data_IF_511119397569
#
_entry.id   IF_511119397569
#
_cell.length_a   1.000
_cell.length_b   1.000
_cell.length_c   1.000
_cell.angle_alpha   90.00
_cell.angle_beta   90.00
_cell.angle_gamma   90.00
#
_symmetry.space_group_name_H-M   'P 1'
#
loop_
_entity.id
_entity.type
_entity.pdbx_description
1 polymer ?
#
# COMPACT_ATOMS: atom_id res chain seq x y z
N UNK A 1 -6.40 -20.20 87.22
CA UNK A 1 -6.57 -20.07 86.16
C UNK A 1 -8.42 -19.58 85.81
N UNK A 2 -9.30 -19.06 86.25
CA UNK A 2 -10.44 -19.09 85.54
C UNK A 2 -11.40 -17.61 84.86
N UNK A 3 -10.25 -17.00 85.08
CA UNK A 3 -10.49 -15.47 84.77
C UNK A 3 -10.36 -15.32 83.63
N UNK A 4 -9.80 -15.91 82.33
CA UNK A 4 -9.67 -15.33 81.14
C UNK A 4 -10.51 -15.92 79.99
N UNK A 5 -11.08 -17.16 80.14
CA UNK A 5 -12.05 -17.96 79.75
C UNK A 5 -13.53 -16.84 79.24
N UNK A 6 -13.66 -16.21 80.03
CA UNK A 6 -15.06 -15.65 80.73
C UNK A 6 -15.25 -14.31 79.25
N UNK A 7 -13.49 -13.97 78.69
CA UNK A 7 -13.58 -12.17 78.19
C UNK A 7 -13.16 -12.72 77.03
N UNK A 8 -12.39 -14.08 76.54
CA UNK A 8 -12.59 -14.36 75.58
C UNK A 8 -13.66 -14.81 74.35
N UNK A 9 -14.73 -15.17 75.36
CA UNK A 9 -16.18 -16.10 74.71
C UNK A 9 -17.32 -14.39 74.79
N UNK A 10 -16.59 -13.33 75.22
CA UNK A 10 -17.68 -12.47 74.75
C UNK A 10 -17.21 -11.67 73.91
N UNK A 11 -15.87 -11.74 73.28
CA UNK A 11 -15.34 -11.00 71.97
C UNK A 11 -15.43 -11.94 70.77
N UNK A 12 -15.36 -12.91 71.26
CA UNK A 12 -15.70 -13.99 69.80
C UNK A 12 -17.01 -14.07 69.61
N UNK A 13 -18.48 -13.59 70.80
CA UNK A 13 -19.93 -13.31 70.30
C UNK A 13 -19.89 -12.14 69.63
N UNK A 14 -19.12 -11.38 70.13
CA UNK A 14 -19.19 -9.72 69.21
C UNK A 14 -18.84 -9.94 67.74
N UNK A 15 -17.98 -11.00 67.28
CA UNK A 15 -17.26 -10.79 65.90
C UNK A 15 -18.31 -11.77 65.09
N UNK A 16 -18.73 -12.95 65.67
CA UNK A 16 -19.93 -13.30 64.77
C UNK A 16 -21.08 -12.51 64.28
N UNK A 17 -21.23 -11.79 64.60
CA UNK A 17 -22.10 -11.38 64.10
C UNK A 17 -23.01 -9.66 63.24
N UNK A 18 -21.37 -10.26 62.58
CA UNK A 18 -20.92 -8.51 61.62
C UNK A 18 -20.50 -9.20 60.42
N UNK A 19 -20.78 -10.68 60.48
CA UNK A 19 -20.85 -11.19 58.91
C UNK A 19 -21.69 -11.71 58.23
N UNK A 20 -22.60 -10.91 57.54
CA UNK A 20 -23.64 -11.62 56.71
C UNK A 20 -24.63 -10.40 56.42
N UNK A 21 -25.08 -9.50 56.71
CA UNK A 21 -26.00 -8.24 56.31
C UNK A 21 -25.41 -7.20 55.43
N UNK A 22 -24.70 -7.17 54.11
CA UNK A 22 -24.84 -6.60 53.84
C UNK A 22 -26.15 -6.37 53.17
N UNK A 23 -26.76 -5.02 53.93
CA UNK A 23 -28.35 -4.52 53.15
C UNK A 23 -28.26 -4.89 51.27
N UNK A 24 -29.73 -5.30 51.59
CA UNK A 24 -30.22 -5.38 50.18
C UNK A 24 -30.05 -4.03 49.70
N UNK A 25 -30.35 -2.70 50.08
CA UNK A 25 -30.15 -1.58 49.46
C UNK A 25 -28.56 -1.32 49.12
N UNK A 26 -27.69 -2.37 49.95
CA UNK A 26 -26.22 -1.51 49.35
C UNK A 26 -25.82 -1.98 48.12
N UNK A 27 -26.63 -3.43 48.21
CA UNK A 27 -26.10 -4.42 47.51
C UNK A 27 -27.22 -3.85 46.09
N UNK A 28 -27.97 -3.56 45.61
CA UNK A 28 -28.61 -3.22 45.05
C UNK A 28 -27.95 -2.08 44.33
N UNK A 29 -27.62 -1.21 45.27
CA UNK A 29 -26.75 0.59 44.75
C UNK A 29 -25.69 -0.09 44.12
N UNK A 30 -24.86 -1.04 44.18
CA UNK A 30 -23.67 -1.36 43.76
C UNK A 30 -24.20 -2.29 42.34
N UNK A 31 -24.84 -2.71 42.19
CA UNK A 31 -25.27 -3.64 41.19
C UNK A 31 -25.86 -2.47 40.19
N UNK A 32 -27.14 -1.45 40.51
CA UNK A 32 -27.25 -0.28 39.76
C UNK A 32 -26.32 0.65 39.20
N UNK A 33 -24.58 0.88 39.51
CA UNK A 33 -23.68 1.65 39.46
C UNK A 33 -23.10 0.63 38.26
N UNK A 34 -22.69 -1.02 38.95
CA UNK A 34 -22.13 -1.90 38.03
C UNK A 34 -23.12 -1.91 36.39
N UNK A 35 -24.33 -2.12 36.02
CA UNK A 35 -25.32 -1.67 35.10
C UNK A 35 -25.29 -0.27 34.60
N UNK A 36 -24.49 0.88 35.24
CA UNK A 36 -24.95 2.30 34.65
C UNK A 36 -23.14 1.92 34.43
N UNK A 37 -22.16 1.54 34.63
CA UNK A 37 -20.77 1.79 33.98
C UNK A 37 -20.75 0.80 32.57
N UNK A 38 -21.34 -0.66 32.73
CA UNK A 38 -21.79 -1.61 31.38
C UNK A 38 -22.19 -0.98 30.47
N UNK A 39 -23.40 -0.15 30.96
CA UNK A 39 -23.76 0.52 29.70
C UNK A 39 -22.89 1.36 29.51
N UNK A 40 -22.32 2.24 29.59
CA UNK A 40 -21.05 3.26 29.54
C UNK A 40 -20.50 2.64 28.39
N UNK A 41 -19.53 1.87 29.25
CA UNK A 41 -18.59 1.18 28.36
C UNK A 41 -19.37 0.49 26.51
N UNK A 42 -20.51 -0.22 26.77
CA UNK A 42 -21.00 -0.70 25.15
C UNK A 42 -21.49 0.61 25.01
N UNK A 43 -21.87 1.79 25.13
CA UNK A 43 -21.87 2.84 24.14
C UNK A 43 -20.71 3.24 23.89
N UNK A 44 -19.99 3.33 24.50
CA UNK A 44 -18.47 4.16 23.97
C UNK A 44 -17.76 3.04 22.58
N UNK A 45 -18.21 1.79 23.40
CA UNK A 45 -17.38 0.67 22.52
C UNK A 45 -18.19 0.50 21.16
N UNK A 46 -19.43 0.37 21.14
CA UNK A 46 -19.99 0.64 20.04
C UNK A 46 -20.05 1.67 18.92
N UNK A 47 -19.68 2.41 19.67
CA UNK A 47 -19.32 3.72 19.01
C UNK A 47 -17.64 3.77 18.44
N UNK A 48 -16.94 3.36 19.31
CA UNK A 48 -15.30 2.80 18.81
C UNK A 48 -15.45 2.13 17.61
N UNK A 49 -16.63 0.90 17.84
CA UNK A 49 -16.30 -0.05 16.66
C UNK A 49 -17.68 0.93 15.26
N UNK A 50 -17.98 1.67 15.48
CA UNK A 50 -18.70 2.33 13.96
C UNK A 50 -17.60 3.15 13.59
N UNK A 51 -16.82 3.94 14.17
CA UNK A 51 -15.72 4.64 13.62
C UNK A 51 -14.23 3.88 12.92
N UNK A 52 -14.58 2.32 13.61
CA UNK A 52 -13.61 1.75 12.79
C UNK A 52 -14.07 1.27 11.59
N UNK A 53 -15.33 1.00 11.52
CA UNK A 53 -15.90 0.29 10.40
C UNK A 53 -15.91 1.10 9.20
N UNK A 54 -15.99 2.69 10.16
CA UNK A 54 -16.51 3.91 8.81
C UNK A 54 -14.60 3.80 8.25
N UNK A 55 -13.70 3.65 8.89
CA UNK A 55 -12.29 4.34 8.51
C UNK A 55 -11.76 2.86 7.39
N UNK A 56 -12.43 1.22 8.00
CA UNK A 56 -11.99 0.34 7.38
C UNK A 56 -12.74 0.41 5.42
N UNK A 57 -13.84 0.84 5.82
CA UNK A 57 -14.78 1.25 4.70
C UNK A 57 -14.39 2.25 3.59
N UNK A 58 -13.89 2.93 4.20
CA UNK A 58 -13.23 4.40 3.60
C UNK A 58 -11.91 3.77 3.30
N UNK A 59 -10.59 3.13 3.72
CA UNK A 59 -9.66 2.78 3.22
C UNK A 59 -9.64 1.67 2.18
N UNK A 60 -10.66 0.81 2.53
CA UNK A 60 -11.41 -0.44 1.05
C UNK A 60 -11.74 0.91 -0.21
N UNK A 61 -12.59 1.90 0.15
CA UNK A 61 -12.47 2.61 -1.20
C UNK A 61 -11.43 3.18 -1.91
N UNK A 62 -10.64 3.90 -1.19
CA UNK A 62 -9.16 4.07 -1.49
C UNK A 62 -8.38 3.70 -2.39
N UNK A 63 -8.40 2.29 -1.57
CA UNK A 63 -7.44 1.02 -2.09
C UNK A 63 -7.77 0.44 -3.36
N UNK A 64 -9.48 0.40 -3.33
CA UNK A 64 -10.42 0.18 -4.86
C UNK A 64 -9.60 1.01 -6.38
N UNK A 65 -9.59 2.32 -5.33
CA UNK A 65 -9.43 3.39 -7.14
C UNK A 65 -8.13 3.28 -6.70
N UNK A 66 -7.27 3.24 -5.61
CA UNK A 66 -5.51 3.48 -6.46
C UNK A 66 -5.51 1.89 -7.01
N UNK A 67 -5.95 1.08 -6.90
CA UNK A 67 -5.84 -0.58 -7.56
C UNK A 67 -6.56 0.23 -9.31
N UNK A 68 -7.63 0.36 -9.48
CA UNK A 68 -8.26 1.00 -10.51
C UNK A 68 -7.49 1.46 -11.32
N UNK A 69 -6.64 2.36 -10.55
CA UNK A 69 -5.85 3.81 -11.38
C UNK A 69 -4.45 2.83 -11.79
N UNK A 70 -3.98 2.12 -10.81
CA UNK A 70 -2.63 1.26 -11.03
C UNK A 70 -2.89 0.55 -12.49
N UNK A 71 -4.12 -0.50 -12.56
CA UNK A 71 -4.24 -1.12 -13.54
C UNK A 71 -4.72 -0.42 -14.85
N UNK A 72 -4.75 1.03 -14.88
CA UNK A 72 -4.75 1.27 -16.41
C UNK A 72 -3.96 1.88 -16.23
N UNK A 73 -2.84 2.44 -15.09
CA UNK A 73 -1.49 2.99 -16.20
C UNK A 73 -0.35 1.57 -16.50
N UNK A 74 -0.60 0.72 -15.77
CA UNK A 74 -0.39 -0.99 -16.68
C UNK A 74 -0.35 -0.66 -17.77
N UNK A 75 -1.96 -1.02 -17.73
CA UNK A 75 -2.52 -1.37 -19.56
C UNK A 75 -1.82 -0.22 -20.16
N UNK A 76 -1.94 0.99 -19.96
CA UNK A 76 -1.22 2.10 -21.10
C UNK A 76 0.49 1.83 -21.19
N UNK A 77 1.03 1.32 -19.60
CA UNK A 77 2.60 1.01 -19.82
C UNK A 77 2.85 -0.14 -20.66
N UNK A 78 1.98 -1.16 -20.49
CA UNK A 78 1.74 -2.65 -21.57
C UNK A 78 2.25 -2.01 -23.14
N UNK A 79 1.00 -1.37 -23.35
CA UNK A 79 0.46 -0.76 -24.72
C UNK A 79 1.93 -0.09 -25.51
N UNK A 80 2.05 1.25 -24.77
CA UNK A 80 3.33 1.61 -24.97
C UNK A 80 4.73 0.83 -24.96
N UNK A 81 4.89 0.10 -24.45
CA UNK A 81 6.10 -1.16 -24.73
C UNK A 81 5.52 -2.18 -25.75
N UNK A 82 4.46 -2.52 -25.97
CA UNK A 82 4.42 -3.25 -27.57
C UNK A 82 4.43 -1.76 -28.72
N UNK A 83 4.05 -0.85 -28.80
CA UNK A 83 4.22 0.08 -29.47
C UNK A 83 6.10 0.49 -29.87
N UNK A 84 6.94 0.28 -28.39
CA UNK A 84 8.24 0.90 -28.60
C UNK A 84 8.85 -0.89 -29.39
N UNK A 85 8.57 -1.74 -29.16
CA UNK A 85 8.91 -3.10 -29.40
C UNK A 85 8.68 -3.14 -31.12
N UNK A 86 7.60 -2.75 -31.56
CA UNK A 86 7.44 -2.58 -33.10
C UNK A 86 8.17 -1.56 -33.72
N UNK A 87 7.91 0.00 -32.98
CA UNK A 87 8.83 0.89 -33.76
C UNK A 87 10.25 0.59 -34.22
N UNK A 88 10.92 -0.26 -32.90
CA UNK A 88 12.20 -0.84 -32.96
C UNK A 88 12.50 -1.56 -34.17
N UNK A 89 11.79 -2.74 -34.40
CA UNK A 89 11.53 -3.44 -34.90
C UNK A 89 11.59 -2.75 -36.66
N UNK A 90 10.54 -2.00 -36.79
CA UNK A 90 10.30 -0.76 -38.03
C UNK A 90 11.82 -0.06 -38.66
N UNK A 91 12.52 0.60 -37.10
CA UNK A 91 14.00 1.05 -37.51
C UNK A 91 14.54 -0.04 -37.99
N UNK A 92 15.09 -1.20 -37.15
CA UNK A 92 15.83 -2.28 -38.16
C UNK A 92 15.83 -2.53 -39.48
N UNK A 93 14.45 -2.72 -39.80
CA UNK A 93 13.90 -3.00 -41.05
C UNK A 93 14.43 -1.90 -42.28
N UNK A 94 13.95 -0.57 -41.81
CA UNK A 94 14.94 0.67 -42.35
C UNK A 94 16.20 0.63 -42.41
N UNK A 95 17.34 0.10 -41.53
CA UNK A 95 17.98 -0.08 -41.71
C UNK A 95 18.93 -0.79 -42.47
N UNK A 96 18.19 -2.10 -42.49
CA UNK A 96 18.41 -3.08 -44.00
C UNK A 96 18.13 -2.33 -44.95
N UNK A 97 16.63 -1.63 -45.32
CA UNK A 97 16.68 -0.83 -46.30
C UNK A 97 17.57 -0.43 -47.15
N UNK A 98 17.64 0.65 -46.22
CA UNK A 98 18.82 1.51 -46.17
C UNK A 98 20.31 0.81 -47.21
N UNK A 99 20.31 -0.37 -46.65
CA UNK A 99 21.98 -1.06 -46.83
C UNK A 99 21.53 -1.29 -48.26
N UNK A 100 20.75 -1.57 -48.26
CA UNK A 100 20.32 -2.33 -49.69
C UNK A 100 20.25 -1.09 -50.90
N UNK A 101 19.60 0.23 -50.84
CA UNK A 101 19.78 1.25 -51.48
C UNK A 101 20.85 1.61 -51.74
N UNK A 102 22.19 1.47 -50.41
CA UNK A 102 22.80 2.15 -50.70
C UNK A 102 24.02 1.33 -52.04
N UNK A 103 23.83 -0.13 -52.26
CA UNK A 103 24.44 -1.05 -53.19
C UNK A 103 23.74 -0.96 -54.24
N UNK A 104 22.03 -0.42 -54.44
CA UNK A 104 21.48 0.30 -55.65
C UNK A 104 22.61 1.43 -56.30
N UNK A 105 22.69 2.18 -55.23
CA UNK A 105 23.51 3.47 -55.59
C UNK A 105 24.85 2.77 -56.22
N UNK A 106 25.21 2.39 -55.70
CA UNK A 106 26.83 1.85 -55.81
C UNK A 106 27.08 1.02 -57.79
N UNK A 107 25.85 0.52 -57.25
CA UNK A 107 25.44 -0.47 -58.67
C UNK A 107 25.15 0.50 -59.88
N UNK A 108 24.38 1.40 -59.78
CA UNK A 108 23.81 2.34 -61.10
C UNK A 108 23.83 3.45 -61.06
N UNK A 109 24.34 4.28 -60.23
CA UNK A 109 24.86 5.58 -59.99
C UNK A 109 26.47 5.81 -60.21
N UNK A 110 26.82 6.68 -60.69
CA UNK A 110 28.22 6.95 -60.93
C UNK A 110 28.46 8.39 -61.06
N UNK A 111 29.77 9.45 -60.66
CA UNK A 111 30.02 10.55 -59.93
C UNK A 111 29.53 11.44 -59.10
N UNK A 112 29.59 12.35 -59.01
CA UNK A 112 29.11 13.53 -57.72
C UNK A 112 27.94 13.13 -57.16
N UNK A 113 26.52 13.23 -57.75
CA UNK A 113 25.48 12.59 -57.31
C UNK A 113 25.62 11.05 -56.61
N UNK A 114 26.17 10.10 -56.91
CA UNK A 114 26.39 9.00 -56.03
C UNK A 114 26.73 9.21 -55.01
N UNK A 115 27.80 9.76 -54.64
CA UNK A 115 28.62 9.95 -53.25
C UNK A 115 27.81 10.72 -52.55
N UNK A 116 26.95 11.74 -53.22
CA UNK A 116 25.91 12.85 -52.13
C UNK A 116 25.11 11.74 -51.27
N UNK A 117 24.25 11.17 -52.40
CA UNK A 117 22.90 10.30 -51.88
C UNK A 117 23.78 9.03 -51.13
N UNK A 118 24.69 8.49 -51.01
CA UNK A 118 25.51 7.86 -49.99
C UNK A 118 26.07 8.36 -48.37
N UNK A 119 26.23 9.74 -48.81
CA UNK A 119 26.85 10.17 -47.51
C UNK A 119 25.18 10.85 -46.81
N UNK A 120 24.19 10.98 -47.70
CA UNK A 120 23.09 10.76 -46.57
C UNK A 120 22.10 9.80 -46.34
N UNK A 121 22.55 8.55 -47.09
CA UNK A 121 22.24 7.46 -46.44
C UNK A 121 22.76 6.81 -45.24
N UNK A 122 24.40 6.98 -45.19
CA UNK A 122 25.02 7.19 -44.20
C UNK A 122 24.93 7.55 -42.80
N UNK A 123 24.37 9.32 -42.91
CA UNK A 123 23.51 10.03 -42.27
C UNK A 123 21.75 9.04 -41.31
N UNK A 124 21.42 9.03 -42.65
CA UNK A 124 20.23 8.32 -42.30
C UNK A 124 20.41 6.93 -40.93
N UNK A 125 21.41 6.10 -41.47
CA UNK A 125 22.03 4.85 -41.17
C UNK A 125 22.63 5.81 -39.59
N UNK A 126 23.30 6.72 -39.05
CA UNK A 126 23.89 6.57 -38.04
C UNK A 126 22.79 7.43 -37.20
N UNK A 127 21.93 8.05 -37.62
CA UNK A 127 20.08 9.14 -37.09
C UNK A 127 19.82 7.76 -36.49
N UNK A 128 19.56 6.66 -37.32
CA UNK A 128 18.41 4.97 -37.12
C UNK A 128 19.35 4.76 -35.63
N UNK A 129 20.66 4.72 -36.03
CA UNK A 129 21.17 3.42 -34.86
C UNK A 129 21.39 4.52 -33.47
N UNK A 130 21.68 6.17 -33.70
CA UNK A 130 21.79 6.69 -32.43
C UNK A 130 19.89 6.37 -31.39
N UNK A 131 18.80 6.51 -32.48
CA UNK A 131 17.55 6.13 -31.63
C UNK A 131 17.52 4.71 -31.15
N UNK A 132 18.35 4.03 -31.65
CA UNK A 132 17.58 2.52 -31.29
C UNK A 132 18.97 2.44 -29.91
N UNK A 133 19.84 3.01 -30.00
CA UNK A 133 21.10 3.33 -28.71
C UNK A 133 20.21 3.43 -27.46
N UNK A 134 19.53 4.85 -27.86
CA UNK A 134 18.83 5.93 -26.63
C UNK A 134 17.77 4.77 -26.01
N UNK A 135 16.90 4.29 -27.08
CA UNK A 135 15.72 3.11 -26.70
C UNK A 135 16.24 2.06 -25.55
N UNK A 136 17.45 1.42 -25.73
CA UNK A 136 17.67 0.58 -25.20
C UNK A 136 18.37 0.58 -23.51
N UNK A 137 18.19 2.23 -23.08
CA UNK A 137 18.32 2.69 -22.02
C UNK A 137 17.56 1.52 -20.70
N UNK A 138 18.63 1.23 -19.45
CA UNK A 138 17.55 0.68 -18.77
C UNK A 138 16.42 1.47 -18.26
N UNK A 139 15.20 0.32 -18.11
CA UNK A 139 13.97 0.94 -17.54
C UNK A 139 14.33 1.27 -16.25
N UNK A 140 14.08 2.67 -15.92
CA UNK A 140 14.41 3.03 -14.78
C UNK A 140 13.39 2.51 -13.98
N UNK A 141 14.09 1.51 -13.47
CA UNK A 141 13.47 0.91 -11.47
C UNK A 141 13.33 2.24 -10.76
N UNK A 142 12.08 2.98 -10.66
CA UNK A 142 11.56 3.58 -9.67
C UNK A 142 11.57 3.04 -8.38
N UNK A 143 12.42 3.10 -7.72
CA UNK A 143 12.66 2.60 -6.69
C UNK A 143 11.21 2.95 -5.72
N UNK A 144 10.63 1.77 -5.32
CA UNK A 144 8.84 1.68 -4.71
C UNK A 144 9.99 1.63 -3.00
N UNK A 145 10.09 3.01 -2.69
CA UNK A 145 10.09 3.61 -1.41
C UNK A 145 9.08 3.11 -0.68
N UNK A 146 9.25 1.99 -0.09
CA UNK A 146 7.62 1.53 1.03
C UNK A 146 7.39 2.86 1.83
N UNK A 147 6.13 3.17 1.41
CA UNK A 147 5.17 3.66 1.62
C UNK A 147 4.68 3.24 3.68
N UNK A 148 5.59 2.44 3.84
CA UNK A 148 5.78 1.91 5.20
C UNK A 148 5.66 3.02 6.54
N UNK A 149 6.09 3.93 6.58
CA UNK A 149 6.50 5.07 6.93
C UNK A 149 5.26 5.63 7.38
N UNK A 150 4.12 5.36 8.02
CA UNK A 150 2.80 5.70 8.41
C UNK A 150 1.86 4.78 9.09
N UNK A 151 2.03 3.64 9.67
CA UNK A 151 1.38 3.11 10.48
C UNK A 151 1.36 3.51 11.39
N UNK A 152 0.55 3.84 12.22
CA UNK A 152 0.20 4.83 13.61
C UNK A 152 0.66 3.03 14.25
N UNK A 153 1.67 3.20 15.27
CA UNK A 153 1.62 2.53 16.08
C UNK A 153 0.35 1.87 17.18
N UNK A 154 -0.09 0.76 17.22
CA UNK A 154 -1.30 0.64 18.24
C UNK A 154 -1.09 1.41 19.90
N UNK A 155 -1.83 2.14 20.06
CA UNK A 155 -1.90 2.90 21.29
C UNK A 155 -1.64 1.81 22.26
N UNK A 156 -0.36 0.85 23.16
CA UNK A 156 -0.32 0.54 24.25
C UNK A 156 -1.75 0.66 24.93
N UNK A 157 -2.60 -0.31 25.19
CA UNK A 157 -3.53 0.10 26.82
C UNK A 157 -2.97 -0.32 27.83
N UNK A 158 -2.87 0.88 28.61
CA UNK A 158 -2.38 0.76 29.90
C UNK A 158 -3.79 0.98 30.78
#
# INVERSE_FOLDING_TARGET
>A
MKKHIGIAILVLASAGLFTGCVSKSAYEGRVAILLEQLHRERMEKNAEIQLLETKVRERGRTLSGLTEMYMKIKDQNDTAQEKLGGFEGDLNALQNDLSELKLIVYSNLKGSQANEMILKLNEMQRRIQAILEKGAGPAREVPIESAAEGWPEPAQLE
#
